data_IF_261086658660
#
_entry.id   IF_261086658660
#
_cell.length_a   1.000
_cell.length_b   1.000
_cell.length_c   1.000
_cell.angle_alpha   90.00
_cell.angle_beta   90.00
_cell.angle_gamma   90.00
#
_symmetry.space_group_name_H-M   'P 1'
#
loop_
_entity.id
_entity.type
_entity.pdbx_description
1 polymer ?
#
# COMPACT_ATOMS: atom_id res chain seq x y z
N UNK A 1 11.25 1.20 9.30
CA UNK A 1 11.12 1.16 10.64
C UNK A 1 9.71 0.23 10.92
N UNK A 2 10.25 -1.11 11.59
CA UNK A 2 9.45 -1.67 11.79
C UNK A 2 8.43 -1.33 12.81
N UNK A 3 6.90 -1.10 12.38
CA UNK A 3 5.72 -0.95 13.35
C UNK A 3 5.32 -2.21 13.39
N UNK A 4 5.50 -2.16 15.14
CA UNK A 4 4.61 -3.62 15.66
C UNK A 4 2.77 -3.27 16.28
N UNK A 5 2.71 -4.31 15.62
CA UNK A 5 1.10 -4.10 16.06
C UNK A 5 1.06 -4.55 17.58
N UNK A 6 -0.14 -4.40 18.39
CA UNK A 6 -0.94 -4.41 19.49
C UNK A 6 -2.21 -5.26 19.27
N UNK A 7 -1.35 -6.46 19.32
CA UNK A 7 -2.26 -8.00 19.03
C UNK A 7 -3.29 -8.18 20.32
N UNK A 8 -2.96 -7.71 21.07
CA UNK A 8 -3.99 -8.14 22.64
C UNK A 8 -5.32 -6.81 22.92
N UNK A 9 -4.64 -5.71 22.17
CA UNK A 9 -5.73 -4.73 21.98
C UNK A 9 -6.62 -5.18 20.58
N UNK A 10 -6.14 -5.38 19.58
CA UNK A 10 -6.59 -5.78 18.25
C UNK A 10 -7.75 -7.31 18.90
N UNK A 11 -7.31 -8.39 19.09
CA UNK A 11 -8.15 -9.63 19.53
C UNK A 11 -9.14 -9.05 20.80
N UNK A 12 -8.71 -8.05 21.59
CA UNK A 12 -10.18 -7.67 22.31
C UNK A 12 -11.07 -6.43 21.41
N UNK A 13 -10.80 -5.61 20.81
CA UNK A 13 -11.50 -4.94 19.53
C UNK A 13 -12.46 -6.09 18.70
N UNK A 14 -11.50 -6.45 18.18
CA UNK A 14 -12.39 -7.86 17.05
C UNK A 14 -13.64 -8.76 17.52
N UNK A 15 -12.79 -8.97 19.01
CA UNK A 15 -14.37 -9.35 20.26
C UNK A 15 -16.25 -9.08 20.70
N UNK A 16 -15.02 -7.58 20.48
CA UNK A 16 -16.18 -6.25 20.90
C UNK A 16 -16.95 -6.06 19.70
N UNK A 17 -16.38 -6.02 18.84
CA UNK A 17 -17.16 -5.32 17.62
C UNK A 17 -17.22 -6.46 16.57
N UNK A 18 -18.60 -6.10 16.27
CA UNK A 18 -19.05 -7.26 14.97
C UNK A 18 -18.49 -6.83 13.69
N UNK A 19 -18.27 -5.33 13.24
CA UNK A 19 -17.87 -4.80 12.26
C UNK A 19 -16.69 -5.06 11.65
N UNK A 20 -16.07 -5.30 10.06
CA UNK A 20 -14.93 -5.70 9.97
C UNK A 20 -13.95 -4.31 10.31
N UNK A 21 -12.61 -4.52 11.02
CA UNK A 21 -11.49 -4.01 11.24
C UNK A 21 -10.65 -3.29 9.74
N UNK A 22 -9.73 -2.15 10.04
CA UNK A 22 -9.41 -1.50 9.07
C UNK A 22 -7.77 -1.20 10.14
N UNK A 23 -7.30 -2.11 9.11
CA UNK A 23 -5.48 -1.33 9.66
C UNK A 23 -4.89 -0.13 8.57
N UNK A 24 -4.29 1.40 9.03
CA UNK A 24 -3.69 1.91 8.47
C UNK A 24 -2.69 2.02 8.78
N UNK A 25 -1.49 2.45 7.74
CA UNK A 25 0.29 2.51 7.41
C UNK A 25 0.51 0.86 7.30
N UNK A 26 -0.42 0.40 6.30
CA UNK A 26 0.52 -0.84 5.74
C UNK A 26 1.33 -1.09 5.65
N UNK A 27 2.49 -0.35 4.96
CA UNK A 27 3.52 0.54 4.26
C UNK A 27 5.06 -0.19 5.27
N UNK A 28 4.63 -0.28 6.47
CA UNK A 28 5.65 -0.42 7.26
C UNK A 28 5.15 -1.23 8.48
N UNK A 29 4.39 -2.16 8.16
CA UNK A 29 4.00 -3.25 8.99
C UNK A 29 4.22 -4.90 7.95
N UNK A 30 4.88 -5.59 8.47
CA UNK A 30 5.70 -6.66 8.53
C UNK A 30 4.39 -7.22 7.58
N UNK A 31 5.04 -8.32 6.86
CA UNK A 31 3.79 -9.58 5.70
C UNK A 31 3.48 -10.05 7.00
N UNK A 32 4.26 -11.00 7.87
CA UNK A 32 3.76 -11.81 8.58
C UNK A 32 2.92 -10.93 9.26
N UNK A 33 3.03 -10.14 9.82
CA UNK A 33 2.19 -9.25 10.97
C UNK A 33 0.83 -8.82 10.50
N UNK A 34 0.88 -8.53 8.95
CA UNK A 34 -0.54 -8.49 8.25
C UNK A 34 -0.96 -9.54 8.42
N UNK A 35 -0.68 -10.91 7.91
CA UNK A 35 -1.51 -12.12 7.99
C UNK A 35 -1.76 -12.71 9.60
N UNK A 36 -1.31 -12.33 10.33
CA UNK A 36 -1.68 -12.38 11.58
C UNK A 36 -2.99 -11.79 11.92
N UNK A 37 -2.61 -10.33 11.56
CA UNK A 37 -3.63 -9.12 11.85
C UNK A 37 -4.86 -9.57 11.15
N UNK A 38 -5.36 -10.24 9.98
CA UNK A 38 -6.07 -10.80 9.16
C UNK A 38 -7.17 -11.94 9.98
N UNK A 39 -6.18 -12.78 10.25
CA UNK A 39 -6.75 -13.68 11.11
C UNK A 39 -7.42 -13.60 12.25
N UNK A 40 -7.32 -12.37 12.83
CA UNK A 40 -7.98 -11.74 14.10
C UNK A 40 -8.95 -10.89 13.31
N UNK A 41 -9.68 -10.72 12.30
CA UNK A 41 -10.85 -9.75 12.17
C UNK A 41 -10.26 -8.62 11.38
N UNK A 42 -9.21 -8.66 11.14
CA UNK A 42 -9.14 -7.03 10.06
C UNK A 42 -9.13 -7.61 8.76
N UNK A 43 -9.82 -6.96 8.20
CA UNK A 43 -10.81 -6.93 6.78
C UNK A 43 -10.39 -6.38 5.73
N UNK A 44 -9.53 -4.86 5.64
CA UNK A 44 -9.05 -4.03 4.98
C UNK A 44 -7.81 -3.25 5.53
N UNK A 45 -6.71 -3.09 4.66
CA UNK A 45 -5.40 -2.83 5.13
C UNK A 45 -5.01 -1.40 3.79
N UNK A 46 -4.95 -0.32 4.41
CA UNK A 46 -4.41 0.65 3.80
C UNK A 46 -2.86 1.10 3.27
N UNK A 47 -2.66 0.80 1.96
CA UNK A 47 -1.20 1.11 1.72
C UNK A 47 -1.32 2.63 0.49
N UNK A 48 0.16 3.18 1.29
CA UNK A 48 -0.19 4.36 0.25
C UNK A 48 1.74 4.67 -0.11
N UNK A 49 1.97 5.24 1.00
CA UNK A 49 3.34 5.51 0.91
C UNK A 49 4.44 4.38 -0.19
N UNK A 50 3.82 3.11 -0.08
CA UNK A 50 4.75 1.89 -0.36
C UNK A 50 4.62 2.07 -2.14
N UNK A 51 3.35 2.12 -2.54
CA UNK A 51 3.00 2.25 -3.95
C UNK A 51 3.23 3.47 -4.50
N UNK A 52 3.14 5.08 -4.22
CA UNK A 52 3.50 6.07 -4.23
C UNK A 52 5.00 6.15 -4.78
N UNK A 53 6.25 5.65 -3.81
CA UNK A 53 7.46 5.64 -3.93
C UNK A 53 7.60 4.69 -4.80
N UNK A 54 7.12 3.86 -5.14
CA UNK A 54 7.50 2.47 -6.37
C UNK A 54 6.70 3.38 -7.75
N UNK A 55 5.54 3.98 -7.45
CA UNK A 55 5.43 5.22 -8.82
C UNK A 55 6.23 5.97 -8.99
N UNK A 56 6.98 6.61 -8.10
CA UNK A 56 7.93 8.22 -8.21
C UNK A 56 9.14 7.14 -8.55
N UNK A 57 9.90 6.12 -8.49
CA UNK A 57 10.92 5.79 -8.80
C UNK A 57 11.34 5.07 -10.05
N UNK A 58 9.73 4.73 -10.53
CA UNK A 58 9.55 3.31 -12.07
C UNK A 58 9.47 5.13 -13.10
N UNK A 59 8.85 6.18 -12.56
CA UNK A 59 9.06 7.38 -13.54
C UNK A 59 10.51 7.86 -13.68
N UNK A 60 11.39 7.62 -12.21
CA UNK A 60 12.44 8.76 -12.47
C UNK A 60 13.52 7.67 -13.25
N UNK A 61 13.12 6.36 -13.10
CA UNK A 61 14.19 5.40 -13.65
C UNK A 61 13.74 5.64 -15.29
N UNK A 62 12.60 5.52 -15.51
CA UNK A 62 11.90 5.68 -17.25
C UNK A 62 12.64 7.19 -17.93
N UNK A 63 12.34 7.83 -17.21
CA UNK A 63 12.89 9.58 -17.35
C UNK A 63 14.38 9.21 -17.90
N UNK A 64 14.90 9.17 -16.67
CA UNK A 64 16.52 8.52 -17.01
C UNK A 64 16.98 7.83 -17.75
N UNK A 65 16.53 6.95 -18.91
CA UNK A 65 16.76 6.10 -19.64
C UNK A 65 16.22 6.69 -20.95
N UNK A 66 15.61 7.76 -21.21
CA UNK A 66 14.97 8.31 -22.55
C UNK A 66 14.78 10.10 -22.37
N UNK A 67 15.42 10.64 -23.76
CA UNK A 67 14.70 11.38 -24.08
C UNK A 67 13.67 12.31 -23.64
N UNK A 68 13.38 13.00 -23.01
CA UNK A 68 12.39 14.15 -22.05
C UNK A 68 11.66 14.32 -23.50
N UNK A 69 12.56 15.16 -23.86
CA UNK A 69 11.79 16.45 -24.99
C UNK A 69 11.20 15.64 -26.20
N UNK A 70 11.21 13.94 -26.25
CA UNK A 70 10.90 13.18 -27.46
C UNK A 70 9.99 12.03 -27.24
N UNK A 71 9.65 12.23 -25.64
CA UNK A 71 8.94 11.04 -25.19
C UNK A 71 7.47 11.48 -25.20
N UNK A 72 6.37 10.33 -25.22
CA UNK A 72 5.00 10.79 -25.33
C UNK A 72 4.88 10.68 -24.26
N UNK A 73 4.69 11.78 -23.71
CA UNK A 73 3.43 11.53 -22.21
C UNK A 73 2.82 10.88 -21.45
N UNK A 74 2.08 9.81 -22.71
CA UNK A 74 1.43 8.92 -22.09
C UNK A 74 2.06 7.55 -21.48
N UNK A 75 3.06 7.68 -21.87
CA UNK A 75 4.22 6.25 -21.48
C UNK A 75 4.33 6.04 -20.10
N UNK A 76 4.16 7.55 -19.74
CA UNK A 76 4.62 7.17 -17.99
C UNK A 76 3.08 7.89 -17.42
N UNK A 77 2.52 8.63 -17.93
CA UNK A 77 0.97 8.97 -17.51
C UNK A 77 -0.22 7.79 -17.26
N UNK A 78 -0.28 6.90 -18.08
CA UNK A 78 -0.69 6.14 -18.95
C UNK A 78 -1.88 6.96 -19.99
N UNK A 79 -2.40 5.97 -20.67
CA UNK A 79 -3.58 5.96 -21.67
C UNK A 79 -4.90 6.76 -21.54
N UNK A 80 -5.15 5.94 -20.21
CA UNK A 80 -6.56 6.19 -19.70
C UNK A 80 -6.70 4.77 -19.92
N UNK A 81 -7.76 4.12 -19.08
CA UNK A 81 -8.35 3.06 -19.75
C UNK A 81 -9.72 3.22 -20.66
N UNK A 82 -9.26 2.69 -21.73
CA UNK A 82 -10.38 3.14 -23.08
C UNK A 82 -11.51 2.68 -23.18
N UNK A 83 -12.10 3.93 -23.26
CA UNK A 83 -13.43 4.15 -23.73
C UNK A 83 -13.36 4.92 -24.80
#
# INVERSE_FOLDING_TARGET
>A
GNVTINYDALQTLAREIDIPLVLHGGTSIAHEDLSKAASMGVAKVNFGTGMKRAAINAVKAYMSEHDVDKMDPNDILGRGAGK
#
